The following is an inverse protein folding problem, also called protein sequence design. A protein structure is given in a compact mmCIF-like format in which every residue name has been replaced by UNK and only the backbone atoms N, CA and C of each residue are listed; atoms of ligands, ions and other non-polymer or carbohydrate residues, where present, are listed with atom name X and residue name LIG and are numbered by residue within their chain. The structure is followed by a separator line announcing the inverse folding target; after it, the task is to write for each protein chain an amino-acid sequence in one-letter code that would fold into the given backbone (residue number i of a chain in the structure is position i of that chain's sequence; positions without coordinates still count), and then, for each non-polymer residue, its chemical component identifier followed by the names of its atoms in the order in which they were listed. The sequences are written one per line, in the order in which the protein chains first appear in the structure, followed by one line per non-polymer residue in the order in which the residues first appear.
data_IF_368525023864
#
_entry.id   IF_368525023864
#
_cell.length_a   1.000
_cell.length_b   1.000
_cell.length_c   1.000
_cell.angle_alpha   90.00
_cell.angle_beta   90.00
_cell.angle_gamma   90.00
#
_symmetry.space_group_name_H-M   'P 1'
#
loop_
_entity.id
_entity.type
_entity.pdbx_description
1 polymer ?
#
# COMPACT_ATOMS: atom_id res chain seq x y z
N UNK A 1 13.98 -18.10 -0.24
CA UNK A 1 14.38 -16.39 -0.29
C UNK A 1 14.53 -15.81 1.10
N UNK A 2 15.60 -15.76 1.76
CA UNK A 2 15.68 -14.60 3.40
C UNK A 2 15.70 -13.27 3.26
N UNK A 3 15.79 -12.12 2.15
CA UNK A 3 16.18 -11.38 1.80
C UNK A 3 14.68 -10.58 1.04
N UNK A 4 13.43 -9.92 1.55
CA UNK A 4 12.72 -9.52 0.50
C UNK A 4 12.14 -8.63 1.41
N UNK A 5 11.13 -7.51 0.27
CA UNK A 5 9.82 -7.35 0.82
C UNK A 5 8.54 -7.60 0.34
N UNK A 6 7.61 -7.62 1.48
CA UNK A 6 6.42 -8.41 1.39
C UNK A 6 5.81 -6.80 1.71
N UNK A 7 4.54 -6.67 0.34
CA UNK A 7 3.78 -5.96 0.58
C UNK A 7 2.13 -5.95 0.31
N UNK A 8 1.59 -5.50 1.06
CA UNK A 8 0.15 -5.64 0.50
C UNK A 8 -0.28 -4.31 0.12
N UNK A 9 -1.79 -4.24 -1.15
CA UNK A 9 -2.30 -2.90 -1.18
C UNK A 9 -3.76 -2.90 -0.35
N UNK A 10 -4.37 -1.84 -0.43
CA UNK A 10 -5.72 -1.63 -0.09
C UNK A 10 -6.58 -0.32 -0.92
N UNK A 11 -7.15 -0.98 -1.76
CA UNK A 11 -7.73 -0.18 -2.82
C UNK A 11 -9.39 0.07 -2.63
N UNK A 12 -9.66 1.19 -3.81
CA UNK A 12 -10.94 1.28 -3.65
C UNK A 12 -12.37 0.45 -4.16
N UNK A 13 -11.18 -0.82 -4.77
CA UNK A 13 -12.14 -1.41 -5.57
C UNK A 13 -11.53 -2.69 -6.47
N UNK A 14 -11.89 -3.61 -7.59
CA UNK A 14 -10.84 -4.60 -7.79
C UNK A 14 -10.56 -4.34 -9.44
N UNK A 15 -11.11 -3.17 -9.55
CA UNK A 15 -11.13 -2.39 -11.75
C UNK A 15 -9.99 -1.54 -11.59
N UNK A 16 -8.78 -2.26 -12.09
CA UNK A 16 -7.19 -1.51 -12.37
C UNK A 16 -7.60 0.00 -13.07
N UNK A 17 -8.81 -0.40 -14.06
CA UNK A 17 -9.13 1.19 -14.82
C UNK A 17 -10.08 2.04 -14.30
N UNK A 18 -10.58 1.49 -13.14
CA UNK A 18 -11.68 3.01 -12.52
C UNK A 18 -10.89 3.09 -11.25
N UNK A 19 -10.21 2.01 -10.27
CA UNK A 19 -10.43 2.08 -8.78
C UNK A 19 -8.89 2.27 -8.69
N UNK A 20 -8.37 2.85 -7.03
CA UNK A 20 -7.10 3.31 -6.80
C UNK A 20 -7.03 2.57 -5.84
N UNK A 21 -5.16 2.84 -5.57
CA UNK A 21 -4.75 2.55 -4.28
C UNK A 21 -5.00 3.87 -3.04
N UNK A 22 -5.85 2.97 -2.09
CA UNK A 22 -5.42 4.07 -0.85
C UNK A 22 -4.60 3.66 0.05
N UNK A 23 -3.95 2.48 0.34
CA UNK A 23 -2.61 2.37 1.09
C UNK A 23 -1.70 1.44 0.56
N UNK A 24 -0.50 1.79 1.27
CA UNK A 24 0.85 0.26 1.02
C UNK A 24 1.55 0.05 1.75
N UNK A 25 1.34 -1.26 2.05
CA UNK A 25 1.19 -1.65 3.67
C UNK A 25 3.03 -2.66 3.24
N UNK A 26 4.32 -2.65 4.03
CA UNK A 26 5.10 -3.32 3.49
C UNK A 26 5.77 -3.82 4.76
N UNK A 27 6.61 -5.07 4.54
CA UNK A 27 7.69 -5.25 5.72
C UNK A 27 8.93 -5.74 5.16
N UNK A 28 10.06 -5.88 5.37
CA UNK A 28 11.10 -6.00 4.99
C UNK A 28 12.10 -7.11 5.88
N UNK A 29 11.93 -8.37 5.21
CA UNK A 29 12.42 -9.00 5.91
C UNK A 29 14.15 -9.35 5.31
N UNK A 30 15.11 -9.24 6.29
CA UNK A 30 16.18 -10.00 6.08
C UNK A 30 16.91 -10.81 7.11
N UNK A 31 17.18 -12.02 6.40
CA UNK A 31 17.75 -13.32 6.72
C UNK A 31 16.78 -14.17 7.70
N UNK A 32 15.59 -13.97 7.32
CA UNK A 32 14.09 -14.58 7.58
C UNK A 32 13.55 -14.03 8.60
N UNK A 33 14.11 -12.54 8.76
CA UNK A 33 12.91 -11.61 9.76
C UNK A 33 12.91 -10.20 9.57
N UNK A 34 12.26 -10.01 10.25
CA UNK A 34 11.26 -8.46 9.99
C UNK A 34 12.69 -7.49 10.77
N UNK A 35 13.08 -6.88 9.25
CA UNK A 35 14.21 -5.73 9.88
C UNK A 35 13.31 -3.97 9.56
N UNK A 36 12.44 -4.07 8.94
CA UNK A 36 11.86 -2.80 8.98
C UNK A 36 10.06 -2.62 8.38
N UNK A 37 9.44 -1.68 8.63
CA UNK A 37 7.90 -1.53 8.24
C UNK A 37 7.97 -0.61 7.42
N UNK A 38 7.10 -0.47 6.61
CA UNK A 38 6.68 0.96 6.07
C UNK A 38 4.83 0.70 5.90
N UNK A 39 4.48 1.98 5.69
CA UNK A 39 2.83 2.11 5.52
C UNK A 39 2.60 3.65 5.41
N UNK A 40 1.79 3.81 4.35
CA UNK A 40 1.15 4.85 3.81
C UNK A 40 -0.26 5.06 3.50
N UNK A 41 -0.87 5.80 3.93
CA UNK A 41 -1.83 6.26 3.34
C UNK A 41 -2.06 7.30 2.02
N UNK A 42 -2.89 6.54 0.68
CA UNK A 42 -2.60 7.47 -0.60
C UNK A 42 -4.13 8.28 -0.40
N UNK A 43 -3.93 9.55 -0.39
CA UNK A 43 -5.15 10.25 -0.79
C UNK A 43 -5.95 9.93 -2.17
N UNK A 44 -6.97 9.29 -2.31
CA UNK A 44 -7.48 9.08 -3.15
C UNK A 44 -8.30 10.67 -4.26
N UNK A 45 -8.43 10.50 -5.82
CA UNK A 45 -8.57 11.56 -6.47
C UNK A 45 -10.01 10.79 -6.65
N UNK A 46 -10.80 10.15 -6.21
CA UNK A 46 -12.22 9.57 -6.35
C UNK A 46 -12.91 9.30 -4.67
N UNK A 47 -14.55 9.57 -5.08
CA UNK A 47 -14.94 9.54 -4.15
C UNK A 47 -14.79 7.57 -3.40
N UNK A 48 -14.57 7.63 -1.77
CA UNK A 48 -14.83 6.49 -1.60
C UNK A 48 -15.91 6.10 -1.05
N UNK A 49 -16.28 4.94 -1.43
CA UNK A 49 -18.23 3.95 -0.53
C UNK A 49 -17.31 3.88 0.77
N UNK A 50 -18.71 4.08 1.45
CA UNK A 50 -19.04 3.71 2.63
C UNK A 50 -18.47 2.11 3.02
N UNK A 51 -18.58 1.17 2.31
CA UNK A 51 -18.64 -0.41 2.24
C UNK A 51 -16.67 -0.23 1.96
N UNK A 52 -16.20 0.38 1.59
CA UNK A 52 -14.48 0.51 1.38
C UNK A 52 -14.29 1.02 2.71
N UNK A 53 -14.75 1.89 3.10
CA UNK A 53 -14.37 2.41 4.54
C UNK A 53 -14.48 1.76 5.59
N UNK A 54 -15.56 0.74 5.40
CA UNK A 54 -15.94 -0.21 6.72
C UNK A 54 -15.04 -1.22 6.49
N UNK A 55 -14.81 -1.70 5.27
CA UNK A 55 -14.28 -3.09 5.03
C UNK A 55 -12.74 -2.88 5.28
N UNK A 56 -12.11 -1.79 5.05
CA UNK A 56 -10.59 -1.25 5.42
C UNK A 56 -10.32 -1.13 6.48
N UNK A 57 -10.91 -0.28 7.26
CA UNK A 57 -11.05 0.75 8.75
C UNK A 57 -10.23 1.67 8.47
N UNK A 58 -10.05 2.33 6.87
CA UNK A 58 -9.09 3.63 6.70
C UNK A 58 -10.54 4.85 6.85
N UNK A 59 -10.54 5.66 7.66
CA UNK A 59 -11.38 6.64 7.57
C UNK A 59 -11.19 7.62 6.42
N UNK A 60 -12.25 8.48 6.45
CA UNK A 60 -12.18 9.78 5.46
C UNK A 60 -11.43 10.62 5.86
N UNK A 61 -11.08 11.07 7.01
CA UNK A 61 -10.37 11.97 7.98
C UNK A 61 -8.58 11.04 7.22
N UNK A 62 -8.12 9.90 7.11
CA UNK A 62 -7.19 9.50 7.31
C UNK A 62 -6.90 9.57 5.87
N UNK A 63 -7.49 9.61 5.12
CA UNK A 63 -7.63 9.81 3.28
C UNK A 63 -7.45 11.05 2.86
N UNK A 64 -8.12 12.28 3.63
CA UNK A 64 -7.82 13.51 3.70
C UNK A 64 -6.55 13.78 3.75
N UNK A 65 -5.58 13.07 4.69
CA UNK A 65 -4.51 13.35 5.31
C UNK A 65 -3.36 12.61 4.24
N UNK A 66 -4.08 11.92 3.19
CA UNK A 66 -2.91 10.67 2.99
C UNK A 66 -1.84 11.71 1.73
N UNK A 67 -1.10 10.79 1.12
CA UNK A 67 0.28 11.68 0.56
C UNK A 67 -0.58 10.79 -0.89
N UNK A 68 0.27 12.09 -1.99
CA UNK A 68 -0.24 11.22 -3.51
C UNK A 68 0.40 10.00 -3.72
N UNK A 69 0.12 9.18 -4.99
CA UNK A 69 0.25 8.11 -4.87
C UNK A 69 1.62 7.70 -5.34
N UNK A 70 1.75 8.77 -6.47
CA UNK A 70 3.47 8.87 -6.58
C UNK A 70 4.49 9.15 -5.46
N UNK A 71 4.29 10.14 -4.93
CA UNK A 71 5.51 10.01 -3.51
C UNK A 71 4.90 8.80 -2.71
N UNK A 72 4.12 8.12 -2.38
CA UNK A 72 3.76 6.83 -2.04
C UNK A 72 4.75 5.80 -2.66
N UNK A 73 4.53 5.65 -3.89
CA UNK A 73 5.29 4.22 -4.64
C UNK A 73 6.73 5.59 -4.83
N UNK A 74 7.07 6.10 -4.44
CA UNK A 74 8.75 6.41 -4.92
C UNK A 74 8.97 6.39 -3.37
N UNK A 75 8.41 6.43 -1.72
CA UNK A 75 8.78 6.16 -0.62
C UNK A 75 8.89 4.39 -0.72
N UNK A 76 7.96 3.65 -1.05
CA UNK A 76 8.17 2.63 -0.98
C UNK A 76 9.33 1.77 -1.67
N UNK A 77 9.73 2.21 -3.13
CA UNK A 77 10.48 2.16 -3.96
C UNK A 77 12.05 2.25 -2.74
N UNK A 78 11.97 3.05 -2.63
CA UNK A 78 13.18 3.70 -1.03
C UNK A 78 13.64 2.85 -0.37
N UNK A 79 12.38 2.65 0.17
CA UNK A 79 12.29 1.24 1.61
C UNK A 79 12.88 0.51 1.19
N UNK A 80 12.51 -0.23 -0.29
CA UNK A 80 12.16 -1.69 -0.84
C UNK A 80 13.85 -1.77 -1.40
N UNK A 81 14.62 -0.77 -1.74
CA UNK A 81 15.90 -0.90 -2.36
C UNK A 81 16.14 -1.44 -3.75
N UNK A 82 17.04 -2.67 -3.42
CA UNK A 82 17.12 -3.51 -4.20
C UNK A 82 16.83 -4.73 -3.78
N UNK A 83 16.29 -4.77 -3.36
CA UNK A 83 15.22 -6.62 -2.33
C UNK A 83 14.25 -6.60 -3.58
N UNK A 84 14.30 -8.03 -3.43
CA UNK A 84 13.07 -8.57 -4.64
C UNK A 84 12.01 -8.10 -3.76
N UNK A 85 10.33 -7.97 -4.78
CA UNK A 85 9.47 -7.43 -3.84
C UNK A 85 8.47 -8.43 -4.38
N UNK A 86 7.53 -8.95 -2.94
CA UNK A 86 6.59 -9.77 -3.32
C UNK A 86 5.27 -9.09 -2.21
N UNK A 87 4.14 -9.26 -3.62
CA UNK A 87 3.34 -8.96 -3.23
C UNK A 87 2.11 -9.78 -2.93
N UNK A 88 1.06 -9.56 -2.15
CA UNK A 88 0.18 -10.33 -1.50
C UNK A 88 -1.57 -10.03 -1.98
N UNK A 89 -1.88 -10.72 -2.31
CA UNK A 89 -2.90 -10.89 -3.42
C UNK A 89 -3.08 -9.77 -4.23
N UNK A 90 -2.14 -9.23 -5.10
CA UNK A 90 -2.28 -7.68 -5.88
C UNK A 90 -2.75 -8.13 -7.04
N UNK A 91 -3.82 -7.98 -7.59
CA UNK A 91 -4.28 -8.35 -8.72
C UNK A 91 -4.40 -6.43 -9.64
N UNK A 92 -3.94 -5.95 -9.13
CA UNK A 92 -4.08 -4.57 -9.01
C UNK A 92 -3.09 -3.84 -9.96
#
# INVERSE_FOLDING_TARGET
MKDYVAFDLETTGLSPDSDQIIEIGAVKIRDGKISGKYNCIIHPEIEVSDFIINLTGISRDMLRKGIPLKEGVEEFLEFSGDLPILGHNVMF
#
